data_IF_828446742451
#
_entry.id   IF_828446742451
#
_cell.length_a   1.000
_cell.length_b   1.000
_cell.length_c   1.000
_cell.angle_alpha   90.00
_cell.angle_beta   90.00
_cell.angle_gamma   90.00
#
_symmetry.space_group_name_H-M   'P 1'
#
loop_
_entity.id
_entity.type
_entity.pdbx_description
1 polymer ?
#
# COMPACT_ATOMS: atom_id res chain seq x y z
N UNK A 1 14.22 9.25 -8.59
CA UNK A 1 15.44 9.03 -8.93
C UNK A 1 16.38 10.45 -7.66
N UNK A 2 15.77 11.14 -6.93
CA UNK A 2 16.11 12.22 -5.86
C UNK A 2 17.22 11.16 -4.93
N UNK A 3 17.64 9.57 -4.63
CA UNK A 3 18.20 9.39 -3.42
C UNK A 3 17.99 9.93 -2.45
N UNK A 4 16.38 9.71 -1.81
CA UNK A 4 15.83 9.43 -0.44
C UNK A 4 14.54 8.69 -0.77
N UNK A 5 14.13 7.78 0.19
CA UNK A 5 13.30 7.42 0.69
C UNK A 5 11.60 8.62 0.76
N UNK A 6 10.23 7.94 0.25
CA UNK A 6 9.24 8.34 1.17
C UNK A 6 8.78 7.52 1.61
N UNK A 7 7.88 8.22 3.32
CA UNK A 7 7.44 8.01 4.28
C UNK A 7 6.22 7.14 3.95
N UNK A 8 5.61 6.09 4.22
CA UNK A 8 4.28 5.61 4.35
C UNK A 8 3.76 5.00 5.36
N UNK A 9 2.51 6.18 6.19
CA UNK A 9 2.27 6.02 6.92
C UNK A 9 0.81 5.49 7.22
N UNK A 10 0.65 4.85 8.29
CA UNK A 10 -0.97 3.55 8.41
C UNK A 10 -1.97 5.16 9.37
N UNK A 11 -3.29 5.33 8.62
CA UNK A 11 -4.10 6.45 8.71
C UNK A 11 -5.59 5.78 9.21
N UNK A 12 -6.13 5.78 10.52
CA UNK A 12 -7.72 5.49 10.79
C UNK A 12 -8.38 6.32 11.34
N UNK A 13 -8.14 7.66 11.83
CA UNK A 13 -8.32 8.50 12.51
C UNK A 13 -7.93 10.11 12.07
N UNK A 14 -8.60 10.56 12.34
CA UNK A 14 -8.48 12.50 11.95
C UNK A 14 -6.93 12.77 12.93
N UNK A 15 -7.16 12.70 14.39
CA UNK A 15 -5.98 12.92 14.72
C UNK A 15 -4.14 12.34 14.30
N UNK A 16 -4.03 11.34 13.52
CA UNK A 16 -3.25 10.57 12.90
C UNK A 16 -2.98 11.47 11.72
N UNK A 17 -4.13 11.92 10.84
CA UNK A 17 -3.68 12.21 9.37
C UNK A 17 -3.62 13.66 9.71
N UNK A 18 -4.06 14.32 10.69
CA UNK A 18 -3.36 15.62 10.73
C UNK A 18 -2.00 15.34 11.57
N UNK A 19 -1.64 14.98 12.28
CA UNK A 19 -0.44 15.05 12.56
C UNK A 19 0.67 14.79 11.56
N UNK A 20 0.51 13.66 10.63
CA UNK A 20 1.20 12.94 9.73
C UNK A 20 1.63 13.96 8.59
N UNK A 21 -0.09 14.99 8.52
CA UNK A 21 0.44 16.01 7.14
C UNK A 21 1.03 17.22 7.72
N UNK A 22 0.75 17.33 8.70
CA UNK A 22 1.40 18.58 9.59
C UNK A 22 3.12 18.78 9.33
N UNK A 23 3.30 17.58 9.58
CA UNK A 23 5.01 16.79 9.81
C UNK A 23 5.65 16.80 8.31
N UNK A 24 4.38 16.46 7.39
CA UNK A 24 5.02 16.31 6.01
C UNK A 24 5.57 17.75 5.22
N UNK A 25 4.29 18.13 5.50
CA UNK A 25 3.85 19.93 5.13
C UNK A 25 4.82 20.76 5.98
N UNK A 26 5.47 20.66 7.15
CA UNK A 26 6.30 21.50 7.42
C UNK A 26 7.73 21.04 7.05
N UNK A 27 8.37 19.87 6.65
CA UNK A 27 9.28 19.46 5.83
C UNK A 27 9.39 19.44 4.56
N UNK A 28 8.43 20.25 3.67
CA UNK A 28 8.38 19.86 2.64
C UNK A 28 8.13 18.64 1.62
N UNK A 29 7.82 17.44 2.26
CA UNK A 29 8.23 16.25 2.15
C UNK A 29 6.94 15.22 1.76
N UNK A 30 6.79 14.51 -0.18
CA UNK A 30 5.69 14.09 0.11
C UNK A 30 5.55 12.76 0.99
N UNK A 31 3.83 12.05 1.16
CA UNK A 31 4.04 11.03 1.99
C UNK A 31 2.33 10.39 1.28
N UNK A 32 3.05 9.15 1.50
CA UNK A 32 2.03 7.97 1.54
C UNK A 32 1.06 7.83 2.65
N UNK A 33 0.10 7.97 2.57
CA UNK A 33 -1.34 7.88 3.53
C UNK A 33 -1.34 6.27 3.63
N UNK A 34 -1.31 5.01 4.15
CA UNK A 34 -1.36 4.08 4.16
C UNK A 34 -3.05 3.96 4.85
N UNK A 35 -3.64 2.69 4.28
CA UNK A 35 -5.14 1.86 4.80
C UNK A 35 -5.14 1.03 4.45
N UNK A 36 -5.10 0.03 5.67
CA UNK A 36 -5.16 -1.60 5.48
C UNK A 36 -6.52 -1.50 5.38
N UNK A 37 -7.07 -2.91 5.36
CA UNK A 37 -8.74 -3.73 5.35
C UNK A 37 -8.94 -3.49 6.84
N UNK A 38 -8.17 -3.79 8.31
CA UNK A 38 -8.26 -2.94 9.25
C UNK A 38 -8.84 -2.09 9.62
N UNK A 39 -8.07 -1.14 9.41
CA UNK A 39 -8.37 0.76 9.42
C UNK A 39 -9.58 0.94 8.46
N UNK A 40 -10.21 0.63 7.37
CA UNK A 40 -11.24 0.60 6.88
C UNK A 40 -12.27 -0.06 7.33
N UNK A 41 -12.38 -0.95 7.65
CA UNK A 41 -13.40 -1.67 8.63
C UNK A 41 -13.31 -0.81 10.05
N UNK A 42 -12.86 -0.21 10.82
CA UNK A 42 -12.37 0.69 11.75
C UNK A 42 -12.87 2.02 11.55
N UNK A 43 -12.67 3.06 10.59
CA UNK A 43 -12.87 4.13 10.45
C UNK A 43 -14.14 4.47 9.20
N UNK A 44 -14.57 3.00 8.69
CA UNK A 44 -15.32 3.44 7.82
C UNK A 44 -15.03 3.62 6.10
N UNK A 45 -14.95 3.40 4.73
CA UNK A 45 -14.01 3.71 4.19
C UNK A 45 -14.56 5.09 3.58
N UNK A 46 -15.40 5.49 3.76
CA UNK A 46 -15.98 6.79 3.21
C UNK A 46 -15.65 8.04 4.30
N UNK A 47 -15.60 7.57 5.07
CA UNK A 47 -14.88 9.18 6.57
C UNK A 47 -13.85 9.01 5.76
N UNK A 48 -12.92 7.84 5.80
CA UNK A 48 -11.80 7.41 5.70
C UNK A 48 -10.97 8.45 4.45
N UNK A 49 -11.51 8.32 3.36
CA UNK A 49 -11.86 9.07 2.22
C UNK A 49 -11.86 10.26 2.14
N UNK A 50 -12.64 10.54 2.79
CA UNK A 50 -13.32 11.95 2.87
C UNK A 50 -12.02 12.76 4.22
N UNK A 51 -11.34 12.27 5.00
CA UNK A 51 -10.41 12.54 6.00
C UNK A 51 -9.03 13.43 5.26
N UNK A 52 -9.10 11.79 4.36
CA UNK A 52 -7.66 12.29 3.60
C UNK A 52 -7.35 12.93 2.95
N UNK A 53 -8.86 13.42 1.63
CA UNK A 53 -9.51 14.89 0.96
C UNK A 53 -8.75 15.92 1.77
N UNK A 54 -9.55 16.25 2.70
CA UNK A 54 -9.77 17.22 3.51
C UNK A 54 -8.57 17.67 3.81
N UNK A 55 -7.35 16.82 4.50
CA UNK A 55 -6.03 17.08 4.53
C UNK A 55 -5.05 17.52 3.30
N UNK A 56 -5.66 17.03 2.45
CA UNK A 56 -5.14 17.33 0.99
C UNK A 56 -5.37 18.89 0.57
N UNK A 57 -6.90 19.30 1.07
CA UNK A 57 -7.44 20.66 0.37
C UNK A 57 -6.92 21.43 1.82
N UNK A 58 -6.96 21.09 2.96
CA UNK A 58 -6.24 21.92 4.02
C UNK A 58 -4.71 22.63 4.00
N UNK A 59 -3.89 21.14 3.10
CA UNK A 59 -2.18 21.40 2.38
C UNK A 59 -2.21 22.31 1.67
N UNK A 60 -3.31 22.83 0.38
CA UNK A 60 -3.28 23.02 -0.73
C UNK A 60 -3.58 24.79 0.17
N UNK A 61 -4.32 24.64 0.67
CA UNK A 61 -4.63 26.25 1.50
C UNK A 61 -3.98 26.59 2.33
N UNK A 62 -3.05 26.13 2.85
CA UNK A 62 -1.76 26.77 3.64
C UNK A 62 -0.48 27.16 2.42
N UNK A 63 -0.71 27.08 1.28
CA UNK A 63 0.42 27.13 0.14
C UNK A 63 1.81 26.33 0.02
N UNK A 64 1.34 25.27 0.82
CA UNK A 64 1.92 23.90 0.52
C UNK A 64 1.46 22.68 -0.69
N UNK A 65 2.20 22.67 -1.83
CA UNK A 65 1.11 21.64 -2.56
C UNK A 65 2.54 20.39 -2.59
N UNK A 66 2.21 19.47 -1.43
CA UNK A 66 3.18 18.38 -1.22
C UNK A 66 2.04 16.97 -2.10
N UNK A 67 2.83 16.44 -2.95
CA UNK A 67 2.58 15.36 -3.31
C UNK A 67 1.69 14.10 -1.86
N UNK A 68 0.12 13.53 -2.46
CA UNK A 68 0.16 12.84 -1.08
C UNK A 68 -0.62 11.58 -1.98
N UNK A 69 -0.19 10.50 -1.52
CA UNK A 69 -0.73 9.09 -1.91
C UNK A 69 -1.61 8.63 -0.87
N UNK A 70 -2.92 8.29 -1.10
CA UNK A 70 -3.64 7.28 -0.67
C UNK A 70 -3.58 6.09 -1.52
N UNK A 71 -3.11 5.01 -0.57
CA UNK A 71 -2.49 3.71 -0.88
C UNK A 71 -3.88 2.77 -0.09
N UNK A 72 -3.85 1.48 -0.19
CA UNK A 72 -4.29 0.42 -0.28
C UNK A 72 -3.46 -0.89 0.41
N UNK A 73 -2.73 -0.61 1.68
CA UNK A 73 -1.87 -1.63 2.32
C UNK A 73 -2.46 -3.06 2.93
N UNK A 74 -1.61 -3.88 1.67
CA UNK A 74 -2.29 -5.84 2.20
C UNK A 74 -3.51 -6.19 1.80
N UNK A 75 -4.06 -5.79 0.43
CA UNK A 75 -5.00 -6.14 0.12
C UNK A 75 -5.05 -7.39 -0.15
N UNK A 76 -6.38 -8.18 0.04
CA UNK A 76 -6.32 -9.60 0.59
C UNK A 76 -6.79 -10.60 -0.63
N UNK A 77 -7.42 -9.44 -1.82
CA UNK A 77 -8.10 -10.22 -2.80
C UNK A 77 -8.46 -9.15 -3.47
N UNK A 78 -8.73 -9.43 -4.97
CA UNK A 78 -8.85 -8.94 -6.07
C UNK A 78 -9.87 -7.59 -6.01
N UNK A 79 -11.50 -7.94 -5.50
CA UNK A 79 -12.52 -7.61 -5.20
C UNK A 79 -12.26 -6.40 -4.09
N UNK A 80 -11.33 -6.41 -3.37
CA UNK A 80 -11.01 -4.97 -2.62
C UNK A 80 -9.83 -4.41 -3.11
N UNK A 81 -8.95 -4.72 -3.68
CA UNK A 81 -8.30 -3.54 -4.53
C UNK A 81 -9.05 -2.98 -5.42
N UNK A 82 -10.02 -3.30 -6.33
CA UNK A 82 -10.97 -3.34 -7.15
C UNK A 82 -11.93 -2.01 -6.25
N UNK A 83 -12.56 -2.16 -5.81
CA UNK A 83 -13.46 -1.21 -4.51
C UNK A 83 -12.81 -0.32 -4.27
N UNK A 84 -11.03 -0.49 -3.53
CA UNK A 84 -10.53 0.79 -3.34
C UNK A 84 -10.12 1.67 -4.63
N UNK A 85 -9.58 1.27 -5.75
CA UNK A 85 -9.42 1.92 -7.25
C UNK A 85 -10.76 2.93 -7.27
N UNK A 86 -12.00 2.13 -7.34
CA UNK A 86 -12.99 3.04 -7.87
C UNK A 86 -13.45 3.88 -7.12
N UNK A 87 -13.21 3.41 -5.62
CA UNK A 87 -13.28 5.05 -4.36
C UNK A 87 -12.50 5.80 -4.46
N UNK A 88 -11.06 5.61 -5.48
CA UNK A 88 -10.38 6.68 -5.90
C UNK A 88 -9.04 6.88 -5.11
N UNK A 89 -8.52 5.75 -4.66
CA UNK A 89 -7.15 5.72 -4.24
C UNK A 89 -6.16 5.26 -5.49
N UNK A 90 -5.06 5.65 -4.93
CA UNK A 90 -4.25 6.55 -6.07
C UNK A 90 -2.76 5.01 -6.24
N UNK A 91 -3.36 3.74 -5.27
CA UNK A 91 -2.18 3.27 -5.08
C UNK A 91 -2.84 1.97 -4.05
N UNK A 92 -2.61 0.71 -4.85
CA UNK A 92 -2.47 -0.61 -3.95
C UNK A 92 -1.75 -1.39 -3.86
N UNK A 93 -2.11 -2.16 -2.87
CA UNK A 93 -1.24 -3.00 -2.57
C UNK A 93 -2.17 -4.32 -2.72
N UNK A 94 -1.67 -5.47 -3.61
CA UNK A 94 -2.04 -6.91 -3.45
C UNK A 94 -0.97 -7.64 -2.91
N UNK A 95 -1.62 -8.33 -1.26
CA UNK A 95 -0.72 -9.07 -1.05
C UNK A 95 -1.36 -10.74 -1.19
N UNK A 96 -0.37 -11.20 -2.04
CA UNK A 96 -0.54 -12.65 -2.80
C UNK A 96 0.39 -13.68 -2.03
N UNK A 97 1.10 -13.31 -1.05
CA UNK A 97 2.34 -13.76 -0.59
C UNK A 97 2.00 -15.55 0.58
N UNK A 98 0.78 -15.36 0.56
CA UNK A 98 0.22 -17.09 0.91
C UNK A 98 -0.57 -17.31 0.19
N UNK A 99 -0.33 -17.54 -1.30
CA UNK A 99 -0.87 -18.41 -2.50
C UNK A 99 0.76 -19.10 -2.74
N UNK A 100 0.89 -20.18 -3.66
CA UNK A 100 1.62 -20.03 -4.38
C UNK A 100 2.28 -19.54 -5.65
N UNK A 101 3.43 -19.41 -6.08
CA UNK A 101 4.04 -18.47 -6.73
C UNK A 101 2.92 -18.07 -8.33
N UNK A 102 2.58 -19.06 -9.02
CA UNK A 102 1.53 -18.60 -9.84
C UNK A 102 0.32 -18.33 -9.85
N UNK A 103 0.17 -18.76 -8.88
CA UNK A 103 -1.71 -17.87 -7.89
C UNK A 103 -1.59 -16.57 -7.76
N UNK A 104 -0.02 -16.21 -7.18
CA UNK A 104 0.50 -14.59 -6.70
C UNK A 104 0.49 -13.89 -7.81
N UNK A 105 1.10 -14.62 -9.21
CA UNK A 105 1.29 -13.97 -10.51
C UNK A 105 0.05 -13.76 -11.25
N UNK A 106 -0.87 -14.56 -11.31
CA UNK A 106 -2.48 -14.63 -11.96
C UNK A 106 -3.28 -13.10 -11.06
N UNK A 107 -3.32 -13.40 -9.75
CA UNK A 107 -4.12 -12.37 -9.04
C UNK A 107 -3.33 -10.93 -9.23
N UNK A 108 -1.69 -11.16 -9.38
CA UNK A 108 -1.33 -9.64 -9.12
C UNK A 108 -1.46 -9.20 -10.65
N UNK A 109 -0.83 -9.81 -11.33
CA UNK A 109 -1.62 -9.13 -12.76
C UNK A 109 -3.33 -9.00 -12.98
N UNK A 110 -4.05 -9.40 -12.72
CA UNK A 110 -5.68 -9.28 -12.77
C UNK A 110 -5.62 -7.90 -12.01
N UNK A 111 -4.91 -7.73 -11.16
CA UNK A 111 -5.11 -6.00 -10.62
C UNK A 111 -4.66 -4.82 -11.19
N UNK A 112 -3.41 -5.27 -11.79
CA UNK A 112 -2.72 -4.71 -12.42
C UNK A 112 -3.17 -4.41 -13.94
N UNK A 113 -3.96 -5.46 -14.57
CA UNK A 113 -4.59 -4.85 -15.68
C UNK A 113 -5.93 -3.78 -15.76
N UNK A 114 -6.76 -4.31 -14.30
CA UNK A 114 -7.68 -3.51 -13.69
C UNK A 114 -6.95 -2.16 -13.35
N UNK A 115 -6.15 -1.65 -12.55
CA UNK A 115 -5.47 -0.51 -12.53
C UNK A 115 -5.04 0.19 -12.93
N UNK A 116 -3.95 -0.26 -14.08
CA UNK A 116 -3.36 0.95 -14.68
C UNK A 116 -4.06 1.53 -15.82
N UNK A 117 -5.33 0.96 -16.32
CA UNK A 117 -5.72 1.97 -17.33
C UNK A 117 -6.46 2.90 -16.54
N UNK A 118 -6.87 3.09 -15.26
CA UNK A 118 -7.20 4.10 -14.52
C UNK A 118 -6.17 5.08 -13.66
N UNK A 119 -4.85 4.76 -14.05
CA UNK A 119 -3.85 5.09 -13.99
C UNK A 119 -3.49 5.08 -12.25
N UNK A 120 -3.65 4.16 -11.69
CA UNK A 120 -3.51 3.51 -10.28
C UNK A 120 -2.27 2.60 -10.12
N UNK A 121 -1.17 2.99 -9.28
CA UNK A 121 -0.20 1.88 -8.82
C UNK A 121 -0.48 1.28 -8.16
N UNK A 122 0.18 -0.40 -8.44
CA UNK A 122 -0.21 -1.57 -8.54
C UNK A 122 1.60 -1.76 -7.60
N UNK A 123 1.61 -2.18 -5.74
CA UNK A 123 2.01 -3.16 -5.38
C UNK A 123 1.97 -4.34 -5.42
N UNK A 124 2.81 -5.29 -4.96
CA UNK A 124 2.65 -6.90 -4.99
C UNK A 124 3.81 -7.30 -3.49
N UNK A 125 3.26 -8.34 -3.29
CA UNK A 125 4.33 -8.91 -2.30
C UNK A 125 4.46 -10.43 -2.68
N UNK A 126 5.98 -11.07 -2.47
CA UNK A 126 6.31 -12.39 -2.72
C UNK A 126 7.44 -12.55 -1.27
N UNK A 127 7.17 -14.05 -1.08
CA UNK A 127 8.56 -14.26 0.16
C UNK A 127 6.84 -14.13 1.53
N UNK A 128 7.78 -14.12 2.75
CA UNK A 128 6.82 -14.38 3.96
C UNK A 128 8.02 -13.82 4.91
N UNK A 129 7.37 -12.62 5.50
CA UNK A 129 7.91 -12.10 6.71
C UNK A 129 7.29 -12.55 8.31
N UNK A 130 8.05 -12.87 8.64
CA UNK A 130 7.66 -13.46 9.99
C UNK A 130 7.15 -11.95 10.98
N UNK A 131 5.65 -12.56 11.50
CA UNK A 131 5.15 -11.11 12.50
C UNK A 131 3.74 -10.75 12.49
N UNK A 132 3.48 -9.86 13.43
CA UNK A 132 2.08 -9.83 13.51
C UNK A 132 1.44 -8.50 12.73
N UNK A 133 0.97 -8.07 11.52
CA UNK A 133 0.45 -6.66 10.82
C UNK A 133 -1.21 -7.17 10.74
N UNK A 134 -1.92 -6.31 11.26
CA UNK A 134 -3.60 -6.30 11.20
C UNK A 134 -3.95 -7.65 11.00
N UNK A 135 -4.50 -8.49 9.81
CA UNK A 135 -4.99 -9.85 9.75
C UNK A 135 -3.63 -10.74 9.24
N UNK A 136 -2.76 -9.92 8.93
CA UNK A 136 -1.67 -11.23 8.49
C UNK A 136 -1.08 -11.50 10.20
N UNK A 137 -0.05 -13.11 9.62
CA UNK A 137 0.37 -13.29 11.09
C UNK A 137 1.31 -14.75 10.68
N UNK A 138 2.40 -14.49 10.84
CA UNK A 138 3.11 -15.12 10.19
C UNK A 138 4.09 -15.83 11.81
N UNK A 139 4.49 -17.23 11.71
CA UNK A 139 5.54 -17.45 13.00
C UNK A 139 6.66 -17.48 12.26
N UNK A 140 7.71 -17.10 12.73
CA UNK A 140 9.18 -17.08 12.56
C UNK A 140 10.01 -18.47 11.65
N UNK A 141 9.17 -19.56 12.36
CA UNK A 141 9.56 -20.91 11.75
C UNK A 141 8.75 -20.91 10.30
N UNK A 142 7.74 -20.46 9.72
CA UNK A 142 6.63 -19.99 8.73
C UNK A 142 7.16 -18.98 7.26
N UNK A 143 8.57 -17.89 7.88
CA UNK A 143 8.80 -16.73 7.00
C UNK A 143 9.93 -18.17 5.94
N UNK A 144 9.48 -17.21 4.43
CA UNK A 144 10.06 -17.55 3.48
C UNK A 144 11.06 -16.08 3.22
N UNK A 145 12.24 -16.36 3.15
CA UNK A 145 12.88 -14.95 2.23
C UNK A 145 12.85 -15.35 0.89
N UNK A 146 13.04 -13.90 0.03
CA UNK A 146 12.61 -13.87 -1.02
C UNK A 146 13.67 -14.32 -2.02
N UNK A 147 13.57 -15.14 -3.30
CA UNK A 147 14.39 -15.35 -4.32
C UNK A 147 14.40 -14.24 -5.27
N UNK A 148 15.99 -13.86 -5.51
CA UNK A 148 15.44 -12.84 -6.45
C UNK A 148 15.12 -13.04 -7.97
N UNK A 149 15.59 -14.53 -8.09
CA UNK A 149 15.24 -14.55 -9.64
C UNK A 149 13.56 -14.58 -9.37
N UNK A 150 13.12 -15.47 -8.91
CA UNK A 150 11.83 -15.30 -8.90
C UNK A 150 10.94 -13.94 -8.62
N UNK A 151 11.62 -12.89 -7.62
CA UNK A 151 11.69 -11.50 -7.99
C UNK A 151 11.24 -11.15 -9.44
N UNK A 152 12.47 -11.00 -10.40
CA UNK A 152 12.59 -10.64 -11.49
C UNK A 152 11.80 -11.17 -12.14
N UNK A 153 11.41 -12.55 -11.89
CA UNK A 153 10.51 -13.09 -13.19
C UNK A 153 9.17 -12.78 -13.06
N UNK A 154 8.74 -12.24 -11.38
CA UNK A 154 7.51 -12.12 -10.95
C UNK A 154 6.94 -10.90 -11.74
N UNK A 155 8.21 -9.64 -10.75
CA UNK A 155 8.03 -8.33 -11.80
C UNK A 155 7.60 -8.28 -13.31
N UNK A 156 8.14 -9.06 -13.96
CA UNK A 156 8.37 -9.21 -15.38
C UNK A 156 6.55 -10.14 -15.92
N UNK A 157 6.58 -10.63 -15.08
CA UNK A 157 5.03 -11.60 -15.58
C UNK A 157 4.00 -10.48 -15.29
N UNK A 158 3.74 -9.87 -13.77
CA UNK A 158 3.01 -9.08 -13.48
C UNK A 158 3.09 -7.99 -13.91
N UNK A 159 3.78 -7.04 -14.15
CA UNK A 159 4.08 -6.23 -14.38
C UNK A 159 3.91 -4.95 -13.05
N UNK A 160 3.82 -5.11 -11.79
CA UNK A 160 3.67 -4.45 -10.79
C UNK A 160 4.89 -3.56 -10.64
N UNK A 161 4.51 -1.98 -10.36
CA UNK A 161 5.03 -0.90 -10.14
C UNK A 161 6.26 -0.81 -8.91
N UNK A 162 6.17 -1.82 -7.81
CA UNK A 162 6.71 -1.96 -6.86
C UNK A 162 6.48 -3.39 -5.97
N UNK A 163 7.34 -4.23 -5.45
CA UNK A 163 7.64 -5.09 -4.89
C UNK A 163 8.03 -5.15 -3.33
N UNK A 164 6.76 -5.84 -2.67
CA UNK A 164 7.50 -5.71 -1.07
C UNK A 164 7.94 -7.45 -1.31
N UNK A 165 9.28 -6.99 -0.31
CA UNK A 165 10.21 -8.64 -0.79
C UNK A 165 10.39 -8.74 0.86
N UNK A 166 10.67 -10.38 1.09
CA UNK A 166 11.09 -10.47 2.24
C UNK A 166 12.64 -10.92 2.90
N UNK A 167 13.14 -9.57 3.58
CA UNK A 167 14.45 -9.90 3.56
C UNK A 167 15.33 -9.94 4.84
N UNK A 168 14.64 -9.93 5.59
CA UNK A 168 14.68 -10.59 7.27
C UNK A 168 14.52 -9.59 8.09
N UNK A 169 13.94 -8.90 8.06
CA UNK A 169 12.55 -7.59 8.66
C UNK A 169 10.96 -8.25 9.18
N UNK A 170 10.69 -8.02 10.07
CA UNK A 170 9.11 -8.43 10.94
C UNK A 170 8.33 -7.08 10.40
N UNK A 171 7.23 -7.64 10.30
CA UNK A 171 5.71 -6.89 10.59
C UNK A 171 5.66 -6.57 11.77
N UNK A 172 5.79 -4.92 12.38
CA UNK A 172 5.51 -5.01 13.19
C UNK A 172 6.33 -3.57 14.02
#
# INVERSE_FOLDING_TARGET
NGGYAIGAFNVNNMEIVQGIMEAATKNNAPVILQVSAGARKYANPVYLKKLVESAIECNKKSGTDIPVVLHLDHGPDFETCKDCIDSGFTSVMIDGSKYDFETNVALTKKVVEYAHPRGVVVEAEIGKLAGIEDDVNVKEDDAMYTNPDEAEEFVKRTGCDSLAIAIGTSHG
#
